data_IF_088752339604
#
_entry.id   IF_088752339604
#
_cell.length_a   1.000
_cell.length_b   1.000
_cell.length_c   1.000
_cell.angle_alpha   90.00
_cell.angle_beta   90.00
_cell.angle_gamma   90.00
#
_symmetry.space_group_name_H-M   'P 1'
#
loop_
_entity.id
_entity.type
_entity.pdbx_description
1 polymer ?
#
# COMPACT_ATOMS: atom_id res chain seq x y z
N UNK A 1 8.09 -3.53 19.71
CA UNK A 1 9.69 -2.52 19.44
C UNK A 1 10.05 -3.65 17.97
N UNK A 2 10.24 -4.92 18.04
CA UNK A 2 10.75 -5.48 16.66
C UNK A 2 10.26 -5.33 15.35
N UNK A 3 8.80 -4.55 15.39
CA UNK A 3 7.99 -4.66 13.75
C UNK A 3 8.53 -2.64 13.67
N UNK A 4 8.56 -1.71 14.83
CA UNK A 4 8.92 -0.53 14.27
C UNK A 4 10.46 -0.59 14.21
N UNK A 5 11.57 -1.73 14.29
CA UNK A 5 12.52 -1.52 14.14
C UNK A 5 12.81 -2.06 12.57
N UNK A 6 11.77 -2.24 11.47
CA UNK A 6 11.80 -3.03 10.40
C UNK A 6 11.44 -1.73 9.69
N UNK A 7 10.48 -0.94 10.05
CA UNK A 7 10.13 0.12 9.27
C UNK A 7 10.60 1.29 8.87
N UNK A 8 10.82 1.58 7.68
CA UNK A 8 11.44 2.42 6.62
C UNK A 8 10.65 4.02 6.68
N UNK A 9 11.06 5.24 7.13
CA UNK A 9 10.33 6.27 6.88
C UNK A 9 10.27 6.26 5.73
N UNK A 10 9.01 7.28 5.02
CA UNK A 10 8.49 7.65 4.18
C UNK A 10 8.32 8.76 3.86
N UNK A 11 9.00 10.07 3.47
CA UNK A 11 8.51 11.44 2.78
C UNK A 11 7.82 11.32 1.80
N UNK A 12 6.29 12.29 2.63
CA UNK A 12 5.11 12.43 1.41
C UNK A 12 5.64 13.83 0.95
N UNK A 13 6.01 14.35 -0.36
CA UNK A 13 6.49 15.09 -0.94
C UNK A 13 5.14 16.04 -1.86
N UNK A 14 4.31 15.44 -2.33
CA UNK A 14 2.87 15.60 -2.93
C UNK A 14 1.71 14.82 -2.44
N UNK A 15 1.01 14.97 -2.39
CA UNK A 15 -0.92 15.07 -2.25
C UNK A 15 -2.02 15.08 -3.45
N UNK A 16 -1.92 13.65 -3.69
CA UNK A 16 -2.90 13.29 -4.66
C UNK A 16 -4.25 13.65 -4.37
N UNK A 17 -4.97 13.63 -3.74
CA UNK A 17 -6.60 13.68 -3.40
C UNK A 17 -7.17 14.63 -4.33
N UNK A 18 -8.35 14.19 -4.22
CA UNK A 18 -8.87 12.59 -4.43
C UNK A 18 -8.42 11.97 -5.16
N UNK A 19 -8.37 10.69 -4.72
CA UNK A 19 -8.51 8.99 -5.73
C UNK A 19 -8.83 8.32 -5.32
N UNK A 20 -9.01 8.00 -3.59
CA UNK A 20 -9.97 6.74 -3.36
C UNK A 20 -11.15 7.32 -2.53
N UNK A 21 -11.80 6.14 -2.65
CA UNK A 21 -13.28 6.40 -2.08
C UNK A 21 -13.32 6.85 -0.69
N UNK A 22 -11.95 6.14 0.38
CA UNK A 22 -12.26 6.41 1.76
C UNK A 22 -11.11 7.38 1.79
N UNK A 23 -11.33 8.79 1.81
CA UNK A 23 -10.51 9.58 2.18
C UNK A 23 -9.39 9.50 3.23
N UNK A 24 -9.67 8.34 4.27
CA UNK A 24 -8.79 8.35 4.75
C UNK A 24 -7.49 7.09 4.67
N UNK A 25 -7.68 6.23 3.62
CA UNK A 25 -6.86 5.56 2.71
C UNK A 25 -5.78 5.77 1.89
N UNK A 26 -6.13 7.37 1.71
CA UNK A 26 -5.02 7.94 0.53
C UNK A 26 -3.54 8.16 1.70
N UNK A 27 -3.83 8.24 2.76
CA UNK A 27 -2.63 8.23 3.55
C UNK A 27 -1.68 6.79 3.45
N UNK A 28 -1.98 6.03 3.56
CA UNK A 28 -1.71 4.68 3.01
C UNK A 28 -0.72 4.09 1.87
N UNK A 29 -2.42 4.61 0.85
CA UNK A 29 -1.48 4.66 -0.47
C UNK A 29 -0.44 5.71 -0.96
N UNK A 30 -0.76 6.87 -0.50
CA UNK A 30 0.45 7.68 -0.68
C UNK A 30 2.20 7.05 -0.30
N UNK A 31 2.03 6.68 0.98
CA UNK A 31 3.32 6.33 2.05
C UNK A 31 3.78 4.97 1.19
N UNK A 32 2.98 4.40 0.36
CA UNK A 32 3.23 3.00 -0.46
C UNK A 32 3.97 3.37 -1.97
N UNK A 33 3.42 3.90 -2.85
CA UNK A 33 4.26 4.69 -3.78
C UNK A 33 4.80 5.62 -3.82
N UNK A 34 5.14 6.58 -2.45
CA UNK A 34 6.35 7.07 -1.94
C UNK A 34 7.43 6.03 -1.80
N UNK A 35 7.30 4.72 -1.13
CA UNK A 35 7.85 3.96 -0.49
C UNK A 35 8.63 2.95 -1.60
N UNK A 36 8.20 3.51 -2.96
CA UNK A 36 8.30 2.24 -4.07
C UNK A 36 8.04 0.98 -3.86
N UNK A 37 7.14 1.03 -2.62
CA UNK A 37 6.53 -0.49 -2.40
C UNK A 37 5.99 -1.47 -3.52
N UNK A 38 6.54 -2.74 -3.19
CA UNK A 38 6.19 -4.06 -4.63
C UNK A 38 4.67 -4.46 -4.36
N UNK A 39 3.93 -4.01 -3.35
CA UNK A 39 2.28 -4.15 -2.71
C UNK A 39 1.97 -3.62 -1.60
N UNK A 40 0.98 -3.13 -1.48
CA UNK A 40 0.13 -2.90 -0.23
C UNK A 40 -0.62 -4.03 -0.19
N UNK A 41 -0.57 -4.30 1.17
CA UNK A 41 -1.02 -5.56 2.16
C UNK A 41 -2.04 -5.40 2.69
N UNK A 42 -3.50 -5.57 2.86
CA UNK A 42 -4.57 -4.83 3.26
C UNK A 42 -5.56 -6.38 3.22
N UNK A 43 -6.60 -6.35 4.73
CA UNK A 43 -7.86 -6.74 4.35
C UNK A 43 -8.68 -5.63 3.90
N UNK A 44 -8.52 -4.71 3.55
CA UNK A 44 -9.66 -3.34 2.84
C UNK A 44 -9.47 -3.45 1.61
N UNK A 45 -9.51 -4.55 0.91
CA UNK A 45 -9.23 -4.24 -0.62
C UNK A 45 -9.99 -3.55 -1.28
N UNK A 46 -11.86 -3.35 -1.10
CA UNK A 46 -12.59 -2.97 -1.53
C UNK A 46 -12.51 -1.26 -1.75
N UNK A 47 -12.18 -0.63 -0.88
CA UNK A 47 -11.67 1.11 -0.77
C UNK A 47 -10.50 1.83 -1.56
N UNK A 48 -9.73 0.80 -1.66
CA UNK A 48 -8.34 0.72 -3.03
C UNK A 48 -8.96 0.71 -3.83
N UNK A 49 -9.67 -0.75 -4.79
CA UNK A 49 -10.21 -0.77 -5.91
C UNK A 49 -9.23 -1.16 -6.92
N UNK A 50 -9.31 -0.68 -8.01
CA UNK A 50 -8.11 -0.41 -8.76
C UNK A 50 -7.77 0.74 -9.05
N UNK A 51 -7.66 2.05 -8.53
CA UNK A 51 -6.97 3.04 -8.27
C UNK A 51 -5.67 2.71 -8.52
N UNK A 52 -4.82 1.83 -7.44
CA UNK A 52 -3.20 1.40 -7.16
C UNK A 52 -2.95 0.73 -8.53
N UNK A 53 -3.76 -0.22 -8.86
CA UNK A 53 -2.51 -0.42 -10.29
C UNK A 53 -2.74 0.68 -11.45
N UNK A 54 -3.77 1.17 -11.48
CA UNK A 54 -3.90 1.94 -12.96
C UNK A 54 -2.93 3.16 -12.66
N UNK A 55 -2.73 3.46 -11.92
CA UNK A 55 -2.43 4.77 -11.60
C UNK A 55 -0.82 4.68 -11.36
N UNK A 56 -0.55 3.80 -10.92
CA UNK A 56 0.94 3.79 -9.65
C UNK A 56 1.37 2.37 -9.59
N UNK A 57 0.49 1.26 -10.83
CA UNK A 57 1.32 -0.03 -10.92
C UNK A 57 1.64 -0.99 -9.48
N UNK A 58 0.70 -0.10 -8.51
CA UNK A 58 0.80 -0.72 -7.05
C UNK A 58 -0.16 -2.29 -6.83
N UNK A 59 0.68 -3.59 -6.67
CA UNK A 59 -0.30 -4.07 -6.70
C UNK A 59 -1.04 -4.37 -4.88
N UNK A 60 -1.90 -4.36 -5.02
CA UNK A 60 -3.02 -4.35 -3.56
C UNK A 60 -3.48 -6.12 -3.55
N UNK A 61 -3.38 -6.80 -2.19
CA UNK A 61 -3.09 -8.18 -2.28
C UNK A 61 -3.71 -8.19 -0.54
N UNK A 62 -4.15 -9.44 -0.25
CA UNK A 62 -4.51 -9.76 0.88
C UNK A 62 -3.00 -10.63 1.52
N UNK A 63 -3.23 -10.59 3.37
CA UNK A 63 -2.12 -10.64 3.69
C UNK A 63 -1.96 -12.18 3.65
N UNK A 64 -2.63 -13.49 3.45
CA UNK A 64 -2.41 -14.60 2.93
C UNK A 64 -1.88 -14.79 1.62
N UNK A 65 -1.71 -14.03 0.65
CA UNK A 65 -0.97 -13.82 -0.85
C UNK A 65 0.37 -13.38 -0.57
N UNK A 66 0.74 -12.16 0.48
CA UNK A 66 1.47 -11.55 0.90
C UNK A 66 3.03 -12.59 1.66
N UNK A 67 2.08 -13.21 2.76
CA UNK A 67 2.44 -14.62 3.52
C UNK A 67 3.23 -15.85 2.36
N UNK A 68 1.91 -15.96 1.44
CA UNK A 68 2.84 -17.08 0.49
C UNK A 68 4.11 -16.43 -0.42
N UNK A 69 3.94 -15.32 -0.82
CA UNK A 69 4.77 -14.42 -1.72
C UNK A 69 6.33 -14.73 -0.54
N UNK A 70 6.26 -14.30 0.23
CA UNK A 70 7.23 -14.20 1.31
C UNK A 70 7.76 -15.60 1.28
N UNK A 71 7.06 -16.53 1.09
CA UNK A 71 7.79 -18.16 1.59
C UNK A 71 7.87 -18.89 -0.18
N UNK A 72 8.10 -17.79 -0.91
CA UNK A 72 8.37 -18.01 -2.40
C UNK A 72 6.99 -19.86 -2.61
N UNK A 73 5.98 -19.92 -2.84
CA UNK A 73 4.99 -20.25 -2.39
C UNK A 73 3.89 -19.98 -3.67
#
# INVERSE_FOLDING_TARGET
DGLAALVVPVKTHFLWRPLLRDPNDEMVLEVAVNGNADALVTFNLRDYGNVPKKAFNLAIIPPSIAIRRVRNE
#
